data_IF_695901886476
#
_entry.id   IF_695901886476
#
_cell.length_a   1.000
_cell.length_b   1.000
_cell.length_c   1.000
_cell.angle_alpha   90.00
_cell.angle_beta   90.00
_cell.angle_gamma   90.00
#
_symmetry.space_group_name_H-M   'P 1'
#
loop_
_entity.id
_entity.type
_entity.pdbx_description
1 polymer ?
#
# COMPACT_ATOMS: atom_id res chain seq x y z
N UNK A 1 -11.25 10.94 4.73
CA UNK A 1 -9.99 10.88 4.38
C UNK A 1 -9.75 9.57 5.52
N UNK A 2 -8.81 9.06 4.73
CA UNK A 2 -8.14 7.60 5.78
C UNK A 2 -7.84 8.08 6.74
N UNK A 3 -7.81 7.73 7.98
CA UNK A 3 -6.91 7.07 9.47
C UNK A 3 -5.88 6.77 9.50
N UNK A 4 -4.61 7.54 9.61
CA UNK A 4 -3.38 7.43 9.13
C UNK A 4 -3.24 6.44 10.49
N UNK A 5 -3.48 6.60 11.94
CA UNK A 5 -2.63 5.71 12.53
C UNK A 5 -3.65 4.15 12.33
N UNK A 6 -4.70 4.39 11.88
CA UNK A 6 -5.08 2.89 11.54
C UNK A 6 -4.67 2.31 10.27
N UNK A 7 -4.15 3.36 9.84
CA UNK A 7 -3.45 2.86 8.60
C UNK A 7 -2.02 2.24 8.74
N UNK A 8 -1.23 2.95 9.69
CA UNK A 8 0.24 2.53 10.02
C UNK A 8 -0.06 1.10 11.21
N UNK A 9 -1.06 1.26 11.83
CA UNK A 9 -0.94 -0.18 12.27
C UNK A 9 -1.46 -1.43 11.33
N UNK A 10 -2.15 -1.09 10.13
CA UNK A 10 -2.66 -2.33 9.52
C UNK A 10 -1.33 -2.33 8.87
N UNK A 11 -0.55 -1.17 7.76
CA UNK A 11 0.70 -1.26 7.18
C UNK A 11 2.11 -2.26 7.50
N UNK A 12 1.95 -2.56 8.98
CA UNK A 12 3.07 -3.52 9.87
C UNK A 12 3.09 -4.76 9.06
N UNK A 13 1.83 -5.77 8.15
CA UNK A 13 1.81 -6.60 7.65
C UNK A 13 2.54 -6.25 5.78
N UNK A 14 2.15 -5.58 5.46
CA UNK A 14 3.28 -4.50 4.44
C UNK A 14 4.30 -4.59 3.93
N UNK A 15 5.05 -4.24 5.20
CA UNK A 15 6.38 -3.84 5.53
C UNK A 15 7.31 -4.83 4.88
N UNK A 16 6.38 -6.46 5.09
CA UNK A 16 7.22 -7.37 4.74
C UNK A 16 7.94 -7.39 2.99
N UNK A 17 6.73 -6.54 2.29
CA UNK A 17 7.44 -6.52 0.96
C UNK A 17 7.70 -5.08 0.46
N UNK A 18 7.27 -3.77 1.31
CA UNK A 18 7.28 -2.60 0.43
C UNK A 18 8.64 -1.92 1.47
N UNK A 19 8.61 -2.16 2.73
CA UNK A 19 9.60 -1.90 4.06
C UNK A 19 8.58 -1.27 5.15
N UNK A 20 9.80 -1.18 6.21
CA UNK A 20 9.28 -0.19 7.27
C UNK A 20 8.36 1.13 7.07
N UNK A 21 9.42 1.88 6.57
CA UNK A 21 8.79 3.43 5.75
C UNK A 21 8.49 3.06 4.51
N UNK A 22 7.73 2.59 3.95
CA UNK A 22 7.33 2.05 2.49
C UNK A 22 8.13 2.21 1.65
N UNK A 23 9.16 2.37 1.77
CA UNK A 23 10.40 2.17 0.96
C UNK A 23 10.93 0.40 0.75
N UNK A 24 11.00 -0.62 -0.07
CA UNK A 24 11.30 -1.84 -0.60
C UNK A 24 12.73 -1.60 -0.34
N UNK A 25 13.21 -2.74 -0.06
CA UNK A 25 14.74 -3.57 -0.13
C UNK A 25 14.65 -4.68 -1.65
N UNK A 26 13.44 -4.57 -1.73
CA UNK A 26 13.10 -5.68 -3.06
C UNK A 26 13.48 -5.12 -4.33
N UNK A 27 14.39 -5.35 -5.45
CA UNK A 27 13.77 -4.21 -6.75
C UNK A 27 12.30 -4.68 -7.13
N UNK A 28 11.92 -6.01 -7.15
CA UNK A 28 10.87 -6.17 -7.60
C UNK A 28 9.59 -5.87 -7.04
N UNK A 29 9.65 -5.06 -5.71
CA UNK A 29 8.34 -3.99 -4.87
C UNK A 29 8.21 -2.90 -4.88
N UNK A 30 7.56 -2.16 -5.31
CA UNK A 30 7.22 -0.74 -5.73
C UNK A 30 7.40 0.08 -4.11
N UNK A 31 8.24 1.19 -4.12
CA UNK A 31 8.02 1.78 -2.86
C UNK A 31 6.55 2.64 -3.10
N UNK A 32 5.91 2.99 -1.62
CA UNK A 32 4.72 3.47 -1.27
C UNK A 32 4.94 4.78 -0.99
N UNK A 33 5.83 5.08 -0.35
CA UNK A 33 6.20 5.95 0.42
C UNK A 33 6.16 7.58 -0.41
N UNK A 34 5.30 8.31 0.30
CA UNK A 34 4.91 9.66 -0.42
C UNK A 34 4.18 9.70 -2.05
N UNK A 35 3.44 8.25 -1.88
CA UNK A 35 2.82 8.12 -3.25
C UNK A 35 1.49 8.57 -3.36
N UNK A 36 0.51 9.35 -4.42
CA UNK A 36 -0.50 9.94 -4.26
C UNK A 36 -1.58 9.18 -3.81
N UNK A 37 -2.45 9.41 -2.50
CA UNK A 37 -3.23 9.21 -1.69
C UNK A 37 -4.54 8.62 -2.72
N UNK A 38 -4.79 8.96 -3.62
CA UNK A 38 -5.48 8.68 -4.59
C UNK A 38 -5.22 7.83 -5.37
N UNK A 39 -4.52 7.66 -6.07
CA UNK A 39 -3.35 6.47 -6.89
C UNK A 39 -2.96 5.08 -6.01
N UNK A 40 -2.91 5.28 -4.90
CA UNK A 40 -2.82 4.35 -3.49
C UNK A 40 -4.61 3.53 -3.46
N UNK A 41 -4.97 4.42 -3.56
CA UNK A 41 -6.70 3.88 -3.40
C UNK A 41 -7.02 3.18 -4.43
N UNK A 42 -7.41 3.72 -5.78
CA UNK A 42 -7.55 3.25 -6.96
C UNK A 42 -6.54 2.23 -7.21
N UNK A 43 -5.33 1.53 -6.81
CA UNK A 43 -4.15 0.57 -6.89
C UNK A 43 -5.00 -0.42 -6.32
N UNK A 44 -4.52 -0.38 -5.07
CA UNK A 44 -5.36 -0.99 -3.80
C UNK A 44 -6.87 -1.52 -4.47
N UNK A 45 -7.84 -1.11 -4.50
CA UNK A 45 -8.99 -1.40 -5.42
C UNK A 45 -9.09 -2.25 -6.78
N UNK A 46 -7.89 -1.82 -7.63
CA UNK A 46 -7.92 -2.57 -9.05
C UNK A 46 -7.20 -3.92 -8.80
N UNK A 47 -6.51 -3.85 -7.82
CA UNK A 47 -5.70 -5.07 -7.39
C UNK A 47 -6.82 -6.00 -6.40
N UNK A 48 -7.45 -5.39 -5.57
CA UNK A 48 -8.75 -6.63 -5.21
C UNK A 48 -10.07 -6.73 -5.88
N UNK A 49 -9.87 -5.88 -7.24
CA UNK A 49 -10.82 -6.36 -8.06
C UNK A 49 -10.27 -6.97 -9.87
N UNK A 50 -8.41 -7.56 -9.15
CA UNK A 50 -8.36 -8.62 -9.85
C UNK A 50 -7.72 -7.65 -11.39
N UNK A 51 -8.01 -6.15 -11.59
CA UNK A 51 -7.91 -5.74 -12.44
C UNK A 51 -6.68 -5.31 -12.58
N UNK A 52 -5.44 -5.36 -11.95
CA UNK A 52 -4.27 -5.83 -12.57
C UNK A 52 -3.62 -6.84 -12.31
N UNK A 53 -2.79 -7.21 -13.58
CA UNK A 53 -2.34 -8.28 -13.82
C UNK A 53 -0.68 -8.58 -14.21
N UNK A 54 -0.32 -9.76 -14.76
CA UNK A 54 1.35 -9.67 -14.36
C UNK A 54 2.32 -9.37 -13.80
N UNK A 55 3.03 -10.10 -13.77
CA UNK A 55 4.47 -10.01 -12.56
C UNK A 55 4.07 -10.36 -11.35
N UNK A 56 4.10 -9.61 -10.25
CA UNK A 56 4.12 -9.95 -9.01
C UNK A 56 2.06 -9.17 -8.75
N UNK A 57 1.22 -9.45 -9.51
CA UNK A 57 -0.05 -8.80 -9.42
C UNK A 57 -0.58 -9.53 -8.49
N UNK A 58 -0.59 -10.97 -8.86
CA UNK A 58 -1.21 -12.13 -7.81
C UNK A 58 -1.26 -11.65 -6.38
N UNK A 59 0.20 -11.67 -6.38
CA UNK A 59 0.83 -11.77 -4.97
C UNK A 59 -0.30 -10.02 -4.05
N UNK A 60 -0.22 -9.71 -5.04
CA UNK A 60 -0.81 -8.06 -4.21
C UNK A 60 -2.37 -8.34 -4.26
N UNK A 61 -2.98 -9.08 -5.07
CA UNK A 61 -4.03 -9.23 -5.57
C UNK A 61 -4.30 -10.34 -4.13
N UNK A 62 -3.90 -10.83 -3.88
CA UNK A 62 -3.64 -12.02 -2.74
C UNK A 62 -3.96 -11.18 -1.46
N UNK A 63 -3.27 -10.10 -0.91
CA UNK A 63 -3.33 -9.04 -0.19
C UNK A 63 -4.51 -8.11 -0.09
N UNK A 64 -4.41 -7.54 -1.04
CA UNK A 64 -5.53 -6.84 -1.32
C UNK A 64 -7.48 -6.85 -1.28
N UNK A 65 -7.45 -8.34 -1.45
CA UNK A 65 -8.50 -9.33 -1.51
C UNK A 65 -9.11 -9.21 0.42
N UNK A 66 -8.56 -9.45 1.25
CA UNK A 66 -8.58 -8.83 2.64
C UNK A 66 -8.78 -7.71 2.92
N UNK A 67 -8.76 -6.78 2.50
CA UNK A 67 -8.69 -5.13 2.57
C UNK A 67 -10.39 -5.25 2.46
N UNK A 68 -10.90 -4.36 3.48
CA UNK A 68 -12.22 -3.27 3.58
C UNK A 68 -11.79 -1.97 2.99
N UNK A 69 -13.04 -1.31 2.65
CA UNK A 69 -12.82 0.12 2.21
C UNK A 69 -12.11 0.41 2.66
N UNK A 70 -12.57 0.43 4.58
CA UNK A 70 -12.23 1.61 4.73
C UNK A 70 -10.26 1.29 5.09
N UNK A 71 -9.96 0.10 5.09
CA UNK A 71 -8.69 -0.16 5.35
C UNK A 71 -7.71 -0.04 4.38
N UNK A 72 -8.26 0.33 2.80
CA UNK A 72 -8.15 1.16 1.77
C UNK A 72 -7.69 2.27 2.11
N UNK A 73 -8.16 2.77 2.29
CA UNK A 73 -8.38 4.45 2.93
C UNK A 73 -7.26 4.85 3.49
N UNK A 74 -7.06 4.44 5.13
CA UNK A 74 -6.29 4.21 5.94
C UNK A 74 -4.71 3.65 5.42
N UNK A 75 -4.89 2.50 4.73
CA UNK A 75 -3.04 2.27 4.26
C UNK A 75 -2.70 3.56 3.20
N UNK A 76 -3.80 4.35 2.39
CA UNK A 76 -3.33 5.04 1.04
C UNK A 76 -3.01 6.39 2.10
N UNK A 77 -3.74 7.00 3.17
CA UNK A 77 -3.79 7.76 3.89
C UNK A 77 -1.81 7.58 4.26
N UNK A 78 -1.77 6.69 5.37
CA UNK A 78 -0.71 6.37 5.92
C UNK A 78 0.30 6.75 5.04
N UNK A 79 0.76 5.38 3.68
CA UNK A 79 1.64 5.73 3.07
C UNK A 79 1.98 6.77 1.98
N UNK A 80 0.79 7.74 1.79
CA UNK A 80 1.18 9.58 1.18
C UNK A 80 1.77 10.20 2.44
N UNK A 81 1.55 10.18 3.88
CA UNK A 81 2.00 10.65 4.24
C UNK A 81 3.54 10.36 4.77
N UNK A 82 4.17 9.36 4.39
CA UNK A 82 5.44 9.30 4.59
C UNK A 82 6.34 9.77 3.76
N UNK A 83 7.13 10.28 4.01
CA UNK A 83 8.27 10.97 3.06
C UNK A 83 8.59 10.09 1.62
N UNK A 84 8.67 10.99 0.76
CA UNK A 84 9.01 10.04 -0.72
C UNK A 84 10.20 9.02 -0.38
N UNK A 85 11.37 9.81 0.35
CA UNK A 85 12.97 9.36 0.38
C UNK A 85 12.33 8.36 1.87
N UNK A 86 11.62 8.12 2.24
CA UNK A 86 11.42 6.75 3.34
C UNK A 86 12.25 7.60 4.71
N UNK A 87 12.45 8.85 4.76
CA UNK A 87 13.23 9.23 6.12
C UNK A 87 11.68 9.34 7.35
N UNK A 88 11.33 8.41 7.59
CA UNK A 88 10.44 8.75 8.87
C UNK A 88 11.07 8.86 10.62
#
# INVERSE_FOLDING_TARGET
>A
AGDIEAGKAKAAVCAACHGQNGISQVPIYPNLAGQKEQYLVAALKAYKAGQRQGGQAPVMQGQATALSDADIANLAAYYASLPADGQG
#
